data_IF_600429999888
#
_entry.id   IF_600429999888
#
_cell.length_a   1.000
_cell.length_b   1.000
_cell.length_c   1.000
_cell.angle_alpha   90.00
_cell.angle_beta   90.00
_cell.angle_gamma   90.00
#
_symmetry.space_group_name_H-M   'P 1'
#
loop_
_entity.id
_entity.type
_entity.pdbx_description
1 polymer ?
#
# COMPACT_ATOMS: atom_id res chain seq x y z
N UNK A 1 -28.52 -21.62 -10.84
CA UNK A 1 -27.97 -20.63 -11.22
C UNK A 1 -26.93 -20.06 -10.24
N UNK A 2 -25.39 -20.46 -10.69
CA UNK A 2 -24.40 -20.13 -9.58
C UNK A 2 -23.63 -18.59 -9.64
N UNK A 3 -23.76 -18.29 -8.33
CA UNK A 3 -23.45 -17.18 -7.98
C UNK A 3 -21.89 -17.38 -8.41
N UNK A 4 -21.19 -15.91 -9.04
CA UNK A 4 -19.82 -16.33 -9.54
C UNK A 4 -18.85 -16.52 -8.72
N UNK A 5 -18.18 -16.55 -8.24
CA UNK A 5 -17.13 -16.61 -6.84
C UNK A 5 -16.64 -14.92 -7.50
N UNK A 6 -16.61 -14.49 -6.69
CA UNK A 6 -15.78 -12.80 -6.77
C UNK A 6 -13.99 -13.34 -6.38
N UNK A 7 -13.35 -13.05 -7.26
CA UNK A 7 -11.93 -12.40 -7.21
C UNK A 7 -11.93 -11.91 -5.83
N UNK A 8 -10.74 -12.17 -5.06
CA UNK A 8 -10.42 -11.23 -3.78
C UNK A 8 -9.23 -10.44 -3.87
N UNK A 9 -8.93 -9.68 -5.13
CA UNK A 9 -7.84 -9.17 -5.63
C UNK A 9 -8.31 -7.73 -4.97
N UNK A 10 -8.35 -7.50 -3.81
CA UNK A 10 -7.82 -6.39 -2.93
C UNK A 10 -6.07 -6.21 -2.59
N UNK A 11 -5.91 -5.84 -3.17
CA UNK A 11 -4.39 -5.99 -3.45
C UNK A 11 -4.09 -5.23 -2.48
N UNK A 12 -3.33 -5.55 -1.74
CA UNK A 12 -2.60 -4.76 -0.69
C UNK A 12 -1.02 -4.50 -1.64
N UNK A 13 -2.00 -3.31 -2.43
CA UNK A 13 -0.81 -2.58 -3.57
C UNK A 13 -0.77 -1.22 -2.65
N UNK A 14 0.48 -0.78 -2.45
CA UNK A 14 0.99 -0.01 -1.86
C UNK A 14 1.63 1.47 -3.30
N UNK A 15 0.66 1.70 -3.74
CA UNK A 15 0.82 2.47 -5.05
C UNK A 15 0.93 4.05 -4.34
N UNK A 16 1.99 4.46 -4.78
CA UNK A 16 2.29 6.23 -5.49
C UNK A 16 1.08 6.19 -6.22
N UNK A 17 0.68 7.66 -6.04
CA UNK A 17 0.18 8.41 -7.55
C UNK A 17 -0.67 9.27 -6.67
N UNK A 18 -0.45 10.44 -7.03
CA UNK A 18 -1.15 12.31 -6.70
C UNK A 18 -2.50 11.58 -7.15
N UNK A 19 -3.56 12.47 -6.41
CA UNK A 19 -4.81 12.71 -6.45
C UNK A 19 -4.99 13.40 -7.41
N UNK A 20 -5.02 13.40 -8.63
CA UNK A 20 -5.69 14.35 -9.83
C UNK A 20 -7.28 14.44 -9.89
N UNK A 21 -8.28 15.11 -9.38
CA UNK A 21 -9.10 14.98 -9.40
C UNK A 21 -9.72 15.21 -10.76
N UNK A 22 -11.08 14.26 -11.20
CA UNK A 22 -11.63 14.13 -12.69
C UNK A 22 -12.55 15.45 -12.86
N UNK A 23 -12.04 16.11 -14.11
CA UNK A 23 -13.28 17.71 -14.60
C UNK A 23 -14.28 16.61 -15.08
N UNK A 24 -15.53 16.93 -14.49
CA UNK A 24 -17.01 16.72 -14.83
C UNK A 24 -18.11 17.72 -14.21
N UNK A 25 -18.84 18.23 -15.23
CA UNK A 25 -19.56 20.03 -15.57
C UNK A 25 -20.21 20.31 -14.44
N UNK A 26 -19.90 21.93 -14.00
CA UNK A 26 -20.53 22.42 -13.36
C UNK A 26 -22.17 22.77 -13.72
N UNK A 27 -22.92 21.84 -13.29
CA UNK A 27 -24.85 22.11 -13.40
C UNK A 27 -25.03 23.23 -12.23
N UNK A 28 -25.42 24.28 -12.21
CA UNK A 28 -26.20 25.57 -12.06
C UNK A 28 -27.14 25.19 -11.33
N UNK A 29 -27.06 25.74 -9.98
CA UNK A 29 -28.26 26.28 -8.77
C UNK A 29 -27.96 26.50 -7.52
N UNK A 30 -28.02 28.58 -7.60
CA UNK A 30 -28.57 28.93 -6.37
C UNK A 30 -27.48 29.19 -4.78
N UNK A 31 -27.18 30.13 -4.75
CA UNK A 31 -27.17 30.93 -3.69
C UNK A 31 -27.41 30.28 -2.58
N UNK A 32 -27.17 30.84 -1.33
CA UNK A 32 -27.43 31.40 0.14
C UNK A 32 -25.70 32.28 0.70
N UNK A 33 -26.42 33.54 0.81
CA UNK A 33 -25.77 35.00 1.52
C UNK A 33 -24.92 34.07 2.43
N UNK A 34 -23.43 34.48 2.56
CA UNK A 34 -22.65 34.73 3.10
C UNK A 34 -21.28 35.92 3.36
N UNK A 35 -22.15 37.25 3.96
CA UNK A 35 -21.21 38.55 4.42
C UNK A 35 -20.15 37.68 4.97
N UNK A 36 -18.94 38.19 4.27
CA UNK A 36 -17.71 38.54 4.90
C UNK A 36 -16.47 39.99 3.72
N UNK A 37 -16.83 40.74 4.64
CA UNK A 37 -15.95 41.95 4.98
C UNK A 37 -14.61 41.37 4.64
N UNK A 38 -13.56 41.84 3.87
CA UNK A 38 -12.19 41.79 4.02
C UNK A 38 -11.41 42.42 2.86
N UNK A 39 -10.80 44.00 2.54
CA UNK A 39 -9.79 44.24 2.24
C UNK A 39 -9.16 43.68 1.36
N UNK A 40 -8.32 44.06 -0.11
CA UNK A 40 -8.31 45.74 -0.37
C UNK A 40 -7.20 45.18 -0.22
N UNK A 41 -6.42 45.25 -1.94
CA UNK A 41 -5.21 45.37 -2.63
C UNK A 41 -4.99 45.90 -3.64
N UNK A 42 -5.26 47.07 -4.57
CA UNK A 42 -4.96 47.10 -6.01
C UNK A 42 -3.54 47.42 -6.26
N UNK A 43 -3.26 46.22 -7.09
CA UNK A 43 -1.84 46.55 -7.81
C UNK A 43 -2.31 46.96 -9.18
N UNK A 44 -1.70 48.00 -10.11
CA UNK A 44 -1.76 48.35 -11.28
C UNK A 44 0.01 47.89 -11.76
N UNK A 45 -0.02 47.22 -12.59
CA UNK A 45 0.98 47.42 -13.35
C UNK A 45 0.74 47.42 -15.16
N UNK A 46 1.02 48.87 -15.18
CA UNK A 46 1.30 49.16 -16.80
C UNK A 46 2.75 48.91 -16.94
N UNK A 47 2.97 48.04 -18.23
CA UNK A 47 4.01 47.58 -19.06
C UNK A 47 4.31 46.98 -19.70
N UNK A 48 4.47 48.16 -21.16
CA UNK A 48 4.24 47.47 -22.39
C UNK A 48 5.83 47.06 -22.60
N UNK A 49 6.03 46.28 -23.41
CA UNK A 49 7.18 46.33 -24.08
C UNK A 49 6.99 44.83 -25.26
N UNK A 50 8.00 45.60 -26.65
CA UNK A 50 7.85 44.80 -28.06
C UNK A 50 8.74 43.98 -28.40
N UNK A 51 7.93 42.75 -28.72
CA UNK A 51 9.26 41.95 -29.98
C UNK A 51 8.93 40.51 -29.99
N UNK A 52 8.95 40.55 -30.97
CA UNK A 52 9.39 38.86 -31.19
C UNK A 52 8.14 37.77 -31.82
N UNK A 53 8.05 37.76 -33.24
CA UNK A 53 7.25 37.55 -33.85
C UNK A 53 8.18 35.65 -34.05
N UNK A 54 7.62 34.48 -33.34
CA UNK A 54 8.26 33.27 -33.80
C UNK A 54 6.84 32.20 -34.31
N UNK A 55 7.24 31.79 -35.97
CA UNK A 55 6.25 31.19 -36.27
C UNK A 55 5.79 29.74 -35.53
N UNK A 56 5.34 28.97 -35.34
CA UNK A 56 4.79 28.08 -34.89
C UNK A 56 4.42 26.72 -36.23
N UNK A 57 5.32 26.16 -36.31
CA UNK A 57 5.20 25.05 -37.40
C UNK A 57 4.58 23.75 -36.67
N UNK A 58 3.89 23.37 -37.16
CA UNK A 58 3.37 21.82 -37.13
C UNK A 58 2.54 21.49 -38.64
N UNK A 59 2.37 20.13 -38.64
CA UNK A 59 3.22 18.85 -38.27
C UNK A 59 3.91 17.86 -39.31
N UNK A 60 4.46 16.47 -38.33
CA UNK A 60 4.33 15.50 -39.16
C UNK A 60 5.40 14.66 -38.53
N UNK A 61 4.94 13.53 -38.31
CA UNK A 61 5.63 11.82 -38.60
C UNK A 61 7.04 11.48 -38.15
N UNK A 62 7.69 11.22 -37.05
CA UNK A 62 7.79 9.87 -37.10
C UNK A 62 7.79 8.96 -35.86
N UNK A 63 6.84 8.10 -36.66
CA UNK A 63 7.16 6.53 -36.53
C UNK A 63 7.08 5.62 -34.50
N UNK A 64 6.08 4.62 -35.05
CA UNK A 64 6.50 3.25 -34.61
C UNK A 64 5.17 2.62 -33.44
N UNK A 65 4.19 2.42 -33.88
CA UNK A 65 3.80 0.95 -33.51
C UNK A 65 4.54 -0.06 -33.00
N UNK A 66 4.09 -0.17 -31.35
CA UNK A 66 4.73 -1.25 -30.62
C UNK A 66 3.80 -1.72 -29.71
N UNK A 67 2.10 -2.51 -30.54
CA UNK A 67 1.28 -2.83 -29.36
C UNK A 67 2.28 -3.93 -28.95
N UNK A 68 2.09 -3.50 -27.94
CA UNK A 68 2.64 -4.96 -26.34
C UNK A 68 1.33 -5.93 -25.81
N UNK A 69 1.03 -6.75 -26.76
CA UNK A 69 -0.01 -7.58 -26.57
C UNK A 69 -0.05 -8.51 -25.47
N UNK A 70 -0.37 -7.66 -23.77
CA UNK A 70 -0.57 -8.87 -22.91
C UNK A 70 -1.59 -10.00 -23.69
N UNK A 71 -0.50 -11.13 -23.92
CA UNK A 71 -0.81 -12.59 -24.14
C UNK A 71 -1.25 -12.55 -22.38
N UNK A 72 -2.47 -12.67 -22.37
CA UNK A 72 -3.63 -13.44 -21.18
C UNK A 72 -3.06 -14.69 -21.38
N UNK A 73 -2.26 -15.14 -20.30
CA UNK A 73 -1.67 -16.19 -19.62
C UNK A 73 -2.88 -17.31 -19.03
N UNK A 74 -3.93 -17.75 -19.77
CA UNK A 74 -4.84 -18.74 -19.13
C UNK A 74 -4.75 -19.12 -17.80
N UNK A 75 -5.40 -18.64 -17.24
CA UNK A 75 -5.74 -19.31 -15.41
C UNK A 75 -4.71 -20.23 -15.31
N UNK A 76 -3.46 -20.65 -14.41
CA UNK A 76 -3.36 -21.25 -13.82
C UNK A 76 -4.25 -21.70 -12.67
N UNK A 77 -4.70 -22.80 -11.90
CA UNK A 77 -5.88 -22.96 -11.10
C UNK A 77 -4.94 -22.63 -9.36
N UNK A 78 -6.02 -21.39 -9.09
CA UNK A 78 -5.38 -21.09 -7.51
C UNK A 78 -5.78 -22.06 -6.75
N UNK A 79 -4.66 -23.08 -6.57
CA UNK A 79 -5.56 -24.49 -5.96
C UNK A 79 -5.89 -23.44 -4.22
N UNK A 80 -6.83 -23.19 -3.79
CA UNK A 80 -7.58 -22.88 -2.59
C UNK A 80 -7.27 -23.92 -1.70
N UNK A 81 -7.23 -23.91 -1.11
CA UNK A 81 -6.45 -25.03 0.09
C UNK A 81 -7.60 -25.45 0.55
N UNK A 82 -7.26 -26.98 1.13
CA UNK A 82 -9.08 -27.40 1.36
C UNK A 82 -9.25 -26.88 2.73
N UNK A 83 -10.48 -26.58 3.12
CA UNK A 83 -11.01 -26.48 4.64
C UNK A 83 -10.73 -27.70 5.22
N UNK A 84 -9.89 -27.39 6.50
CA UNK A 84 -9.53 -27.89 7.49
C UNK A 84 -8.18 -28.19 7.22
N UNK A 85 -6.98 -28.31 6.49
CA UNK A 85 -5.78 -28.45 6.66
C UNK A 85 -5.20 -27.42 7.84
N UNK A 86 -4.99 -27.96 8.93
CA UNK A 86 -3.94 -26.63 9.52
C UNK A 86 -3.03 -26.04 8.95
N UNK A 87 -2.77 -24.43 8.46
CA UNK A 87 -1.94 -24.46 7.83
C UNK A 87 -0.77 -24.28 7.98
N UNK A 88 -0.12 -25.24 6.76
CA UNK A 88 1.21 -25.83 6.90
C UNK A 88 2.22 -24.45 7.82
N UNK A 89 3.03 -23.72 8.61
CA UNK A 89 3.95 -23.12 8.81
C UNK A 89 5.04 -23.30 7.55
N UNK A 90 5.39 -22.81 6.91
CA UNK A 90 6.53 -22.85 5.97
C UNK A 90 7.45 -21.37 6.88
N UNK A 91 8.94 -22.09 6.60
CA UNK A 91 9.70 -20.81 6.37
C UNK A 91 10.61 -20.11 5.39
N UNK A 92 10.10 -19.04 5.40
CA UNK A 92 10.03 -18.25 4.34
C UNK A 92 11.41 -17.51 5.00
N UNK A 93 12.20 -16.77 3.51
CA UNK A 93 13.16 -16.15 4.25
C UNK A 93 13.21 -15.27 2.47
N UNK A 94 13.56 -14.00 3.33
CA UNK A 94 13.86 -13.52 1.99
C UNK A 94 15.55 -12.88 1.78
N UNK A 95 15.92 -13.71 0.89
CA UNK A 95 17.38 -14.04 0.35
C UNK A 95 18.65 -12.38 0.54
N UNK A 96 18.21 -11.34 0.10
CA UNK A 96 18.90 -10.92 0.31
C UNK A 96 19.20 -10.18 1.48
N UNK A 97 18.42 -10.00 2.18
CA UNK A 97 17.95 -9.65 4.34
C UNK A 97 18.62 -10.79 4.72
N UNK A 98 18.47 -12.32 4.77
CA UNK A 98 18.60 -13.31 5.38
C UNK A 98 17.03 -13.12 6.50
N UNK A 99 16.21 -11.93 6.23
CA UNK A 99 15.23 -11.59 6.98
C UNK A 99 13.96 -12.93 6.98
N UNK A 100 14.00 -13.88 8.32
CA UNK A 100 13.67 -15.17 8.17
C UNK A 100 11.83 -15.19 8.97
N UNK A 101 10.70 -15.66 8.69
CA UNK A 101 9.70 -15.38 9.45
C UNK A 101 9.10 -17.36 8.78
N UNK A 102 7.93 -17.43 9.43
CA UNK A 102 7.32 -18.43 9.15
C UNK A 102 5.56 -17.95 8.39
N UNK A 103 5.41 -18.28 7.23
CA UNK A 103 3.89 -18.02 6.45
C UNK A 103 3.03 -19.42 6.48
N UNK A 104 1.60 -19.40 6.55
CA UNK A 104 0.96 -19.96 6.52
C UNK A 104 0.81 -20.91 5.10
N UNK A 105 1.65 -20.95 4.37
CA UNK A 105 1.84 -21.43 3.04
C UNK A 105 2.93 -21.26 2.50
N UNK A 106 3.71 -21.73 1.01
CA UNK A 106 4.29 -21.30 0.08
C UNK A 106 4.10 -20.21 -0.49
N UNK A 107 5.04 -18.88 -0.71
CA UNK A 107 4.59 -17.85 -1.62
C UNK A 107 5.61 -17.62 -2.14
N UNK A 108 5.20 -16.90 -3.85
CA UNK A 108 6.05 -16.17 -4.16
C UNK A 108 6.63 -14.40 -3.87
N UNK A 109 7.87 -14.10 -4.35
CA UNK A 109 8.44 -13.09 -3.77
C UNK A 109 7.67 -11.91 -5.02
N UNK A 110 7.22 -10.74 -4.37
CA UNK A 110 6.26 -9.87 -5.32
C UNK A 110 7.39 -8.75 -5.47
N UNK A 111 8.36 -8.28 -6.02
CA UNK A 111 9.08 -6.68 -6.41
C UNK A 111 7.91 -5.21 -6.45
N UNK A 112 7.92 -4.68 -5.99
CA UNK A 112 7.45 -3.07 -5.86
C UNK A 112 8.50 -2.10 -5.61
N UNK A 113 8.08 -1.10 -5.17
CA UNK A 113 8.35 0.17 -4.45
C UNK A 113 7.64 0.74 -3.95
N UNK A 114 7.88 1.49 -2.85
CA UNK A 114 6.75 1.99 -1.81
C UNK A 114 7.65 3.94 -1.74
N UNK A 115 7.47 4.87 -1.45
CA UNK A 115 8.01 6.00 -1.33
C UNK A 115 7.42 6.27 0.09
N UNK A 116 8.46 6.93 0.65
CA UNK A 116 8.46 6.69 2.34
C UNK A 116 9.40 8.06 2.41
N UNK A 117 8.51 9.70 3.07
CA UNK A 117 9.30 10.66 3.32
C UNK A 117 9.74 11.13 1.53
N UNK A 118 9.23 11.01 0.62
CA UNK A 118 9.39 11.52 0.16
C UNK A 118 10.68 11.03 -1.28
N UNK A 119 11.11 9.98 -0.69
CA UNK A 119 12.02 8.31 -1.35
C UNK A 119 11.72 7.57 -2.00
N UNK A 120 12.01 6.93 -2.96
CA UNK A 120 11.46 5.98 -3.41
C UNK A 120 12.24 4.25 -2.77
N UNK A 121 11.85 3.28 -2.67
CA UNK A 121 12.66 2.01 -1.67
C UNK A 121 12.29 1.17 -2.61
N UNK A 122 13.35 0.38 -2.69
CA UNK A 122 13.03 -1.25 -3.47
C UNK A 122 11.69 -1.76 -2.19
N UNK A 123 11.12 -2.76 -2.58
CA UNK A 123 9.96 -3.39 -2.06
C UNK A 123 9.73 -4.65 -2.05
N UNK A 124 10.36 -6.10 -1.54
CA UNK A 124 9.57 -7.27 -1.47
C UNK A 124 8.48 -6.99 -0.66
N UNK A 125 7.81 -8.71 -1.20
CA UNK A 125 6.13 -8.40 -0.68
C UNK A 125 5.99 -10.08 -1.00
N UNK A 126 5.63 -10.68 0.34
CA UNK A 126 5.93 -12.34 0.59
C UNK A 126 4.08 -12.40 1.04
N UNK A 127 3.07 -13.07 0.23
CA UNK A 127 1.54 -12.59 0.30
C UNK A 127 0.95 -14.06 0.59
N UNK A 128 0.32 -14.65 1.64
CA UNK A 128 -0.67 -15.94 1.91
C UNK A 128 -1.66 -15.37 2.10
N UNK A 129 -2.63 -16.40 1.79
CA UNK A 129 -4.34 -16.68 2.02
C UNK A 129 -4.64 -17.51 2.93
N UNK A 130 -5.07 -17.37 4.06
CA UNK A 130 -5.46 -18.67 5.03
C UNK A 130 -6.97 -18.48 5.12
N UNK A 131 -7.50 -19.15 4.01
CA UNK A 131 -9.57 -18.70 3.93
C UNK A 131 -9.30 -17.30 3.65
N UNK A 132 -10.20 -16.79 4.88
CA UNK A 132 -10.87 -15.16 4.20
C UNK A 132 -9.95 -14.33 4.94
N UNK A 133 -8.97 -14.40 5.60
CA UNK A 133 -7.96 -13.66 6.29
C UNK A 133 -6.29 -13.98 5.13
N UNK A 134 -5.57 -12.29 5.24
CA UNK A 134 -4.07 -12.65 4.58
C UNK A 134 -2.98 -12.56 5.70
N UNK A 135 -2.08 -13.12 5.10
CA UNK A 135 -0.97 -12.45 5.71
C UNK A 135 0.53 -12.11 5.06
N UNK A 136 0.89 -11.08 5.06
CA UNK A 136 2.22 -10.32 4.65
C UNK A 136 2.75 -10.08 5.55
N UNK A 137 4.53 -11.08 5.00
CA UNK A 137 5.69 -10.36 5.29
C UNK A 137 6.19 -9.56 4.11
N UNK A 138 6.79 -8.23 4.56
CA UNK A 138 7.45 -7.35 3.30
C UNK A 138 8.56 -6.84 4.08
N UNK A 139 9.62 -6.93 2.95
CA UNK A 139 11.27 -6.08 3.38
C UNK A 139 11.23 -4.90 2.48
N UNK A 140 11.47 -3.93 3.15
CA UNK A 140 12.15 -2.48 2.01
C UNK A 140 13.34 -2.10 2.53
N UNK A 141 13.94 -2.11 1.25
CA UNK A 141 15.60 -1.75 1.15
C UNK A 141 16.17 -0.06 1.35
N UNK A 142 16.49 0.12 2.58
CA UNK A 142 16.47 1.56 2.65
C UNK A 142 17.97 2.24 3.80
N UNK A 143 18.99 1.63 2.60
CA UNK A 143 20.24 2.10 2.31
C UNK A 143 20.35 3.58 2.74
N UNK A 144 21.21 3.45 4.05
CA UNK A 144 21.73 4.77 3.81
C UNK A 144 20.08 5.91 4.46
N UNK A 145 18.68 5.41 4.42
CA UNK A 145 18.03 5.70 5.36
C UNK A 145 17.58 5.97 6.86
N UNK A 146 17.20 7.00 7.46
CA UNK A 146 16.34 6.35 9.07
C UNK A 146 15.40 5.32 8.34
N UNK A 147 15.68 3.93 8.79
CA UNK A 147 14.69 3.01 9.02
C UNK A 147 14.04 3.21 10.38
N UNK A 148 14.04 3.80 11.20
CA UNK A 148 13.47 4.40 12.60
C UNK A 148 12.10 5.93 12.73
N UNK A 149 12.80 6.11 11.56
CA UNK A 149 11.95 7.71 11.24
C UNK A 149 10.89 7.02 10.21
N UNK A 150 10.58 5.72 9.77
CA UNK A 150 9.99 5.62 8.40
C UNK A 150 8.81 4.27 9.56
N UNK A 151 9.37 4.14 10.27
CA UNK A 151 7.90 3.66 11.58
C UNK A 151 6.69 4.11 11.52
N UNK A 152 6.73 5.00 11.82
CA UNK A 152 5.39 5.84 11.82
C UNK A 152 4.39 6.15 10.66
N UNK A 153 5.43 6.61 9.30
CA UNK A 153 4.61 6.71 8.00
C UNK A 153 4.28 5.60 7.35
N UNK A 154 4.89 4.26 7.76
CA UNK A 154 4.45 3.18 7.20
C UNK A 154 3.25 2.77 7.76
N UNK A 155 2.78 2.79 9.02
CA UNK A 155 1.49 2.32 9.82
C UNK A 155 0.72 3.89 8.98
N UNK A 156 1.04 4.82 8.59
CA UNK A 156 -0.08 5.64 8.11
C UNK A 156 -0.22 5.72 6.48
N UNK A 157 0.99 5.22 5.58
CA UNK A 157 0.76 4.78 4.59
C UNK A 157 -0.38 3.61 4.60
N UNK A 158 -0.59 2.67 5.64
CA UNK A 158 -1.47 1.57 5.15
C UNK A 158 -2.44 2.07 5.52
N UNK A 159 -3.13 2.81 6.19
CA UNK A 159 -4.62 3.54 6.87
C UNK A 159 -4.78 4.92 5.50
N UNK A 160 -3.70 5.34 5.14
CA UNK A 160 -4.18 6.30 3.89
C UNK A 160 -4.46 5.54 2.48
N UNK A 161 -4.08 4.51 2.84
CA UNK A 161 -4.45 3.19 1.46
C UNK A 161 -5.65 2.46 1.46
N UNK A 162 -5.62 2.14 2.35
CA UNK A 162 -7.06 1.58 3.09
C UNK A 162 -8.28 2.84 2.78
N UNK A 163 -8.27 3.82 3.37
CA UNK A 163 -8.98 5.34 3.61
C UNK A 163 -9.62 4.36 5.71
N UNK A 164 -8.33 3.58 5.61
CA UNK A 164 -8.41 3.36 7.30
C UNK A 164 -8.36 4.25 8.20
N UNK A 165 -9.01 3.84 9.32
CA UNK A 165 -7.95 4.48 11.07
C UNK A 165 -7.17 3.42 11.68
N UNK A 166 -6.10 4.29 11.89
CA UNK A 166 -5.34 4.01 12.85
C UNK A 166 -6.26 4.00 14.35
N UNK A 167 -6.62 2.53 15.02
CA UNK A 167 -7.16 2.13 16.20
C UNK A 167 -5.91 2.08 17.42
N UNK A 168 -4.91 1.95 17.02
CA UNK A 168 -3.14 1.49 17.46
C UNK A 168 -2.54 1.96 16.83
N UNK A 169 -1.53 3.11 17.52
CA UNK A 169 0.17 2.65 16.85
C UNK A 169 0.56 2.40 18.21
N UNK A 170 1.45 1.96 18.72
CA UNK A 170 2.12 1.68 20.02
C UNK A 170 3.85 1.11 19.88
N UNK A 171 5.11 2.01 20.14
CA UNK A 171 6.42 1.34 19.89
C UNK A 171 6.85 0.17 20.84
N UNK A 172 7.60 -0.93 20.06
CA UNK A 172 7.82 -2.02 21.29
C UNK A 172 9.46 -1.98 20.29
N UNK A 173 10.25 -3.15 21.24
CA UNK A 173 11.38 -3.83 20.64
C UNK A 173 10.96 -4.94 20.16
N UNK A 174 12.05 -4.93 18.93
CA UNK A 174 11.78 -6.81 18.78
C UNK A 174 13.22 -7.23 18.45
N UNK A 175 14.10 -8.28 18.87
CA UNK A 175 15.56 -8.32 18.85
C UNK A 175 16.28 -7.53 18.49
N UNK A 176 16.08 -6.73 19.91
CA UNK A 176 16.85 -5.03 19.90
C UNK A 176 16.29 -4.01 18.84
N UNK A 177 15.88 -4.14 17.88
CA UNK A 177 14.96 -3.46 17.04
C UNK A 177 14.11 -2.69 17.53
N UNK A 178 14.50 -1.38 17.03
CA UNK A 178 12.72 -0.13 17.33
C UNK A 178 12.09 -0.95 16.41
N UNK A 179 10.90 -0.87 16.73
CA UNK A 179 9.50 -1.40 16.30
C UNK A 179 8.08 -0.43 16.54
N UNK A 180 7.56 -0.21 15.74
CA UNK A 180 6.00 -0.10 16.17
C UNK A 180 4.58 -0.76 15.48
N UNK A 181 3.47 -1.33 16.76
CA UNK A 181 2.93 -2.61 16.19
C UNK A 181 1.51 -1.32 15.84
N UNK A 182 0.46 -1.71 14.91
CA UNK A 182 -0.51 -1.22 14.57
C UNK A 182 -1.81 -2.08 14.41
N UNK A 183 -2.94 -1.24 14.48
CA UNK A 183 -4.22 -1.89 14.37
C UNK A 183 -5.27 -0.55 13.45
N UNK A 184 -5.36 -1.27 12.11
CA UNK A 184 -5.99 -0.43 11.34
C UNK A 184 -7.51 -0.75 10.80
N UNK A 185 -8.55 -0.25 11.25
CA UNK A 185 -9.96 -0.60 10.68
C UNK A 185 -10.05 0.07 9.87
N UNK A 186 -11.08 -0.44 8.43
CA UNK A 186 -11.32 0.03 7.10
C UNK A 186 -12.83 -0.74 6.43
N UNK A 187 -13.44 0.10 5.99
CA UNK A 187 -14.76 -0.53 5.34
C UNK A 187 -14.23 -0.83 3.55
N UNK A 188 -14.47 -2.35 3.58
CA UNK A 188 -14.19 -2.82 2.44
C UNK A 188 -15.42 -3.54 1.31
N UNK A 189 -16.53 -2.35 0.72
CA UNK A 189 -17.79 -2.11 0.04
C UNK A 189 -18.51 -3.27 1.06
N UNK A 190 -18.82 -1.88 1.81
CA UNK A 190 -19.82 -2.68 2.88
C UNK A 190 -19.16 -3.85 4.00
N UNK A 191 -18.26 -4.44 4.14
CA UNK A 191 -17.40 -5.29 5.20
C UNK A 191 -16.72 -4.52 5.53
N UNK A 192 -16.84 -4.49 7.12
CA UNK A 192 -15.59 -4.28 7.83
C UNK A 192 -14.54 -4.94 8.27
N UNK A 193 -13.06 -4.24 7.93
CA UNK A 193 -12.29 -5.13 8.09
C UNK A 193 -10.85 -4.83 9.23
N UNK A 194 -10.39 -5.88 9.13
CA UNK A 194 -9.27 -5.43 10.59
C UNK A 194 -8.01 -5.59 9.70
N UNK A 195 -6.92 -5.14 10.09
CA UNK A 195 -5.38 -5.36 10.35
C UNK A 195 -4.93 -5.24 10.97
N UNK A 196 -3.81 -6.30 11.44
CA UNK A 196 -3.01 -6.37 12.64
C UNK A 196 -1.66 -5.79 11.77
N UNK A 197 -0.78 -5.36 12.33
CA UNK A 197 0.65 -4.61 11.28
C UNK A 197 2.00 -4.62 12.43
N UNK A 198 2.85 -5.11 12.46
CA UNK A 198 3.89 -4.51 12.67
C UNK A 198 5.02 -4.10 11.93
N UNK A 199 5.47 -2.71 11.88
CA UNK A 199 7.11 -2.67 11.64
C UNK A 199 8.22 -2.55 12.39
N UNK A 200 9.56 -2.97 11.62
CA UNK A 200 10.81 -3.18 12.87
C UNK A 200 11.81 -2.74 11.82
N UNK A 201 12.12 -1.55 12.73
CA UNK A 201 13.97 -1.03 11.97
C UNK A 201 14.81 -1.52 11.85
N UNK A 202 15.22 -1.99 11.16
CA UNK A 202 16.31 -3.96 11.07
C UNK A 202 17.23 -3.02 9.92
N UNK A 203 18.59 -2.26 10.67
CA UNK A 203 19.67 -1.80 10.10
C UNK A 203 19.25 -1.20 8.99
N UNK A 204 19.62 -1.20 7.86
CA UNK A 204 19.02 -0.74 6.02
C UNK A 204 18.12 -1.24 5.85
N UNK A 205 16.99 -2.25 6.42
CA UNK A 205 15.82 -2.32 6.00
C UNK A 205 14.93 -2.24 7.03
N UNK A 206 13.14 -1.78 6.42
CA UNK A 206 12.44 -2.01 7.32
C UNK A 206 11.12 -3.02 6.84
N UNK A 207 11.27 -3.60 8.04
CA UNK A 207 10.32 -4.98 8.19
C UNK A 207 9.35 -5.16 8.48
N UNK A 208 7.86 -5.17 7.69
CA UNK A 208 6.70 -5.57 7.82
C UNK A 208 5.75 -6.47 8.17
N UNK A 209 5.20 -6.63 9.09
CA UNK A 209 4.71 -8.62 9.30
C UNK A 209 3.12 -8.20 9.41
N UNK A 210 2.43 -8.45 8.91
CA UNK A 210 0.70 -7.98 8.42
C UNK A 210 -0.21 -9.30 8.59
N UNK A 211 -1.19 -9.39 9.43
CA UNK A 211 -2.61 -10.03 9.34
C UNK A 211 -3.51 -9.29 8.72
N UNK A 212 -4.53 -9.55 7.82
CA UNK A 212 -5.77 -8.80 7.73
C UNK A 212 -6.68 -9.82 7.65
N UNK A 213 -8.40 -9.67 8.16
CA UNK A 213 -9.66 -9.98 7.97
C UNK A 213 -10.46 -9.28 8.13
N UNK A 214 -11.95 -9.82 7.68
CA UNK A 214 -12.92 -9.23 8.15
C UNK A 214 -13.20 -9.05 9.73
N UNK A 215 -13.47 -7.79 10.26
CA UNK A 215 -13.67 -7.60 11.51
C UNK A 215 -14.30 -9.26 12.36
N UNK A 216 -15.53 -8.96 11.85
CA UNK A 216 -16.28 -10.90 12.67
C UNK A 216 -15.30 -11.98 12.68
N UNK A 217 -13.17 -11.34 12.37
CA UNK A 217 -13.01 -12.49 12.57
C UNK A 217 -11.55 -12.19 13.32
N UNK A 218 -11.87 -10.91 14.08
CA UNK A 218 -10.65 -10.46 14.22
C UNK A 218 -9.96 -11.63 14.84
N UNK A 219 -10.48 -12.57 16.23
CA UNK A 219 -10.05 -13.72 16.85
C UNK A 219 -9.02 -14.45 15.85
N UNK A 220 -9.30 -14.44 14.85
CA UNK A 220 -8.69 -15.69 13.46
C UNK A 220 -7.32 -14.76 13.11
N UNK A 221 -7.66 -13.68 12.82
CA UNK A 221 -6.82 -12.63 12.57
C UNK A 221 -5.67 -12.36 13.68
N UNK A 222 -5.65 -11.96 14.37
CA UNK A 222 -5.27 -12.32 16.28
C UNK A 222 -4.27 -13.23 15.77
N UNK A 223 -4.70 -14.79 16.06
CA UNK A 223 -4.04 -15.88 15.89
C UNK A 223 -2.96 -15.61 14.71
N UNK A 224 -3.08 -15.29 13.82
CA UNK A 224 -2.07 -15.32 12.16
C UNK A 224 -1.54 -14.74 12.99
N UNK A 225 -1.47 -13.15 12.69
CA UNK A 225 -0.65 -11.72 13.47
C UNK A 225 0.46 -12.66 14.47
N UNK A 226 -0.02 -13.42 15.49
CA UNK A 226 0.93 -13.49 16.63
C UNK A 226 1.73 -14.93 16.38
N UNK A 227 1.94 -15.53 15.63
CA UNK A 227 2.43 -16.65 14.82
C UNK A 227 3.52 -15.84 13.89
N UNK A 228 2.60 -15.48 12.93
CA UNK A 228 3.69 -14.45 12.21
C UNK A 228 4.86 -13.93 12.97
N UNK A 229 4.65 -12.50 13.66
CA UNK A 229 5.19 -11.92 14.68
C UNK A 229 6.59 -12.82 15.47
N UNK A 230 5.87 -13.60 16.07
CA UNK A 230 6.76 -14.68 17.06
C UNK A 230 7.47 -15.43 16.04
N UNK A 231 7.88 -15.71 15.02
CA UNK A 231 8.67 -16.27 14.10
C UNK A 231 9.63 -15.70 13.25
N UNK A 232 9.36 -14.24 13.49
CA UNK A 232 10.64 -13.58 12.58
C UNK A 232 12.32 -13.63 13.41
N UNK A 233 12.65 -13.85 12.95
CA UNK A 233 14.42 -13.92 12.64
C UNK A 233 15.54 -12.70 11.86
N UNK A 234 16.08 -11.97 12.78
CA UNK A 234 16.84 -11.16 12.05
C UNK A 234 18.15 -11.31 12.41
N UNK A 235 18.73 -11.32 11.11
CA UNK A 235 20.44 -12.09 11.02
C UNK A 235 21.05 -11.43 12.29
#
# INVERSE_FOLDING_TARGET
MGRAAVDWNVELILINGELRPPGGPMRTTRRFVRTATTAGLTAVLTGAAIGGATAVSTPQDFARTGSLRLAATAGGPVTSPPRGIAAQWVNTTDAPSGITVKLPGRTKVEHDSITLSGKTYQLRTYKVSAGKNKVVFQVTDMHGADTKAALDPAIRGIAASTSGTVSRNQPLKVAGHPAREGRITFDDNGVPRVVLVRYVAAADHLVGLGASGPATDEKGVKQLYQQLTGSLHIP
#
